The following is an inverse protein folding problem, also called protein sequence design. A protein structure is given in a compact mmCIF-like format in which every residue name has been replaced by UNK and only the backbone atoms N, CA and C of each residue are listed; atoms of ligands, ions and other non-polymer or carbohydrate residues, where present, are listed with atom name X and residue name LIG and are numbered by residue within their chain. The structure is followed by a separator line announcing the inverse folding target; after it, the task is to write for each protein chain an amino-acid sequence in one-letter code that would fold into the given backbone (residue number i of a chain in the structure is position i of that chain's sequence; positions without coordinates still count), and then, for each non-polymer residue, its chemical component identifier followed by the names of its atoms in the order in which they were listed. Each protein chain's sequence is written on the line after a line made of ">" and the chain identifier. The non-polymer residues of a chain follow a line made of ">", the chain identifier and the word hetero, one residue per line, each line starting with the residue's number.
data_IF_761336460990
#
_entry.id   IF_761336460990
#
_cell.length_a   1.000
_cell.length_b   1.000
_cell.length_c   1.000
_cell.angle_alpha   90.00
_cell.angle_beta   90.00
_cell.angle_gamma   90.00
#
_symmetry.space_group_name_H-M   'P 1'
#
loop_
_entity.id
_entity.type
_entity.pdbx_description
1 polymer ?
#
# COMPACT_ATOMS: atom_id res chain seq x y z
N UNK A 1 -18.62 -1.01 26.10
CA UNK A 1 -17.73 -2.28 25.90
C UNK A 1 -17.19 -2.32 24.06
N UNK A 2 -17.97 -2.50 23.53
CA UNK A 2 -17.86 -2.76 22.33
C UNK A 2 -17.57 -2.42 21.58
N UNK A 3 -17.64 -0.63 21.22
CA UNK A 3 -17.04 0.69 20.96
C UNK A 3 -16.11 0.52 21.00
N UNK A 4 -15.47 0.76 22.16
CA UNK A 4 -14.24 0.78 22.81
C UNK A 4 -12.96 -0.60 22.49
N UNK A 5 -13.53 -1.45 22.28
CA UNK A 5 -12.97 -2.59 21.77
C UNK A 5 -12.58 -2.23 20.07
N UNK A 6 -13.43 -1.92 19.07
CA UNK A 6 -13.29 -1.16 17.93
C UNK A 6 -12.17 -0.35 17.79
N UNK A 7 -12.34 0.65 18.58
CA UNK A 7 -11.12 1.06 18.56
C UNK A 7 -9.45 1.27 19.02
N UNK A 8 -9.55 0.02 19.50
CA UNK A 8 -8.37 -0.91 20.01
C UNK A 8 -7.99 -1.68 18.84
N UNK A 9 -8.88 -2.25 18.47
CA UNK A 9 -9.05 -2.83 16.87
C UNK A 9 -8.32 -2.13 16.12
N UNK A 10 -8.51 -1.23 16.00
CA UNK A 10 -8.28 0.09 14.66
C UNK A 10 -6.54 0.46 14.96
N UNK A 11 -6.50 0.60 15.96
CA UNK A 11 -5.33 1.18 16.72
C UNK A 11 -4.03 0.18 16.38
N UNK A 12 -4.78 -1.32 16.52
CA UNK A 12 -3.37 -2.30 16.50
C UNK A 12 -3.94 -2.55 14.76
N UNK A 13 -4.35 -2.01 14.19
CA UNK A 13 -4.31 -1.74 12.64
C UNK A 13 -2.76 -1.21 12.11
N UNK A 14 -3.51 0.50 12.70
CA UNK A 14 -2.48 1.41 12.09
C UNK A 14 -0.61 0.83 13.29
N UNK A 15 -1.01 -0.25 14.42
CA UNK A 15 0.38 -0.20 14.57
C UNK A 15 1.20 -1.33 13.48
N UNK A 16 0.49 -2.31 12.82
CA UNK A 16 0.48 -3.02 12.10
C UNK A 16 1.31 -2.12 10.36
N UNK A 17 0.72 -1.14 10.13
CA UNK A 17 1.26 -0.34 8.91
C UNK A 17 2.51 0.19 9.21
N UNK A 18 2.65 0.49 10.44
CA UNK A 18 3.33 1.35 10.78
C UNK A 18 4.67 0.41 11.14
N UNK A 19 4.24 -0.45 11.43
CA UNK A 19 5.61 -1.74 11.31
C UNK A 19 6.08 -2.12 9.80
N UNK A 20 4.52 -2.15 9.17
CA UNK A 20 4.85 -2.65 7.44
C UNK A 20 5.94 -1.09 7.00
N UNK A 21 5.77 0.03 7.33
CA UNK A 21 6.29 0.72 6.86
C UNK A 21 8.09 0.83 7.41
N UNK A 22 8.57 0.64 8.38
CA UNK A 22 9.71 0.53 9.47
C UNK A 22 10.56 -0.76 8.60
N UNK A 23 9.99 -2.22 7.75
CA UNK A 23 10.02 -3.20 6.79
C UNK A 23 10.58 -2.46 5.74
N UNK A 24 9.80 -1.64 5.16
CA UNK A 24 9.68 -1.23 3.69
C UNK A 24 11.07 -0.12 3.90
N UNK A 25 11.05 0.66 5.24
CA UNK A 25 12.25 1.59 4.81
C UNK A 25 13.59 0.51 5.07
N UNK A 26 13.90 -0.25 5.24
CA UNK A 26 14.83 -1.17 5.80
C UNK A 26 14.80 -2.20 4.48
N UNK A 27 14.27 -2.42 3.50
CA UNK A 27 14.21 -2.71 2.60
C UNK A 27 13.75 -4.32 2.61
N UNK A 28 13.26 -4.72 3.91
CA UNK A 28 12.75 -5.94 4.27
C UNK A 28 11.32 -6.56 3.50
N UNK A 29 11.46 -6.65 1.96
CA UNK A 29 10.04 -6.80 1.31
C UNK A 29 9.32 -8.49 2.17
N UNK A 30 10.04 -9.49 1.94
CA UNK A 30 9.84 -10.52 2.55
C UNK A 30 8.63 -9.92 3.93
N UNK A 31 9.49 -9.44 4.89
CA UNK A 31 8.32 -9.04 6.03
C UNK A 31 7.49 -8.05 5.91
N UNK A 32 7.65 -7.00 4.77
CA UNK A 32 6.57 -6.23 3.93
C UNK A 32 5.41 -7.11 3.85
N UNK A 33 5.50 -8.19 3.20
CA UNK A 33 4.48 -9.66 2.66
C UNK A 33 3.98 -9.66 3.70
N UNK A 34 4.83 -10.58 4.91
CA UNK A 34 4.34 -11.38 5.88
C UNK A 34 3.12 -10.34 6.55
N UNK A 35 4.04 -8.84 6.61
CA UNK A 35 2.83 -7.83 7.52
C UNK A 35 1.69 -7.35 7.27
N UNK A 36 1.83 -7.74 5.70
CA UNK A 36 0.47 -7.51 4.97
C UNK A 36 -0.56 -8.58 4.86
N UNK A 37 -0.13 -9.70 4.73
CA UNK A 37 -1.37 -10.74 5.18
C UNK A 37 -1.86 -10.74 6.71
N UNK A 38 -1.36 -10.21 7.60
CA UNK A 38 -1.14 -9.92 9.06
C UNK A 38 -2.58 -8.83 9.08
N UNK A 39 -2.33 -7.58 7.82
CA UNK A 39 -2.71 -6.59 7.91
C UNK A 39 -4.29 -6.64 7.30
N UNK A 40 -4.51 -7.47 6.45
CA UNK A 40 -5.75 -7.75 5.59
C UNK A 40 -6.54 -8.82 6.53
N UNK A 41 -6.00 -9.65 7.23
CA UNK A 41 -6.82 -10.52 8.08
C UNK A 41 -7.29 -9.71 8.93
N UNK A 42 -6.19 -8.75 9.46
CA UNK A 42 -7.41 -8.11 10.80
C UNK A 42 -8.45 -7.62 10.54
N UNK A 43 -8.19 -6.54 9.61
CA UNK A 43 -8.97 -5.60 8.44
C UNK A 43 -10.00 -6.12 8.61
N UNK A 44 -10.70 -7.48 7.79
CA UNK A 44 -11.53 -8.67 7.46
C UNK A 44 -12.02 -9.19 8.97
N UNK A 45 -11.55 -9.14 9.96
CA UNK A 45 -11.96 -9.61 11.26
C UNK A 45 -12.49 -8.00 11.20
N UNK A 46 -12.46 -6.88 11.56
CA UNK A 46 -12.65 -5.54 12.29
C UNK A 46 -14.09 -5.40 10.90
N UNK A 47 -13.95 -5.44 10.08
CA UNK A 47 -15.18 -5.32 9.32
C UNK A 47 -16.51 -5.85 9.76
N UNK A 48 -15.82 -6.96 9.93
CA UNK A 48 -17.38 -7.73 10.74
C UNK A 48 -17.96 -7.27 11.79
N UNK A 49 -16.96 -6.98 12.79
CA UNK A 49 -17.58 -6.18 14.05
C UNK A 49 -17.96 -5.15 13.65
N UNK A 50 -17.64 -4.42 12.94
CA UNK A 50 -17.89 -2.71 12.79
C UNK A 50 -19.50 -2.53 12.16
N UNK A 51 -19.93 -3.57 11.60
CA UNK A 51 -21.32 -3.83 11.27
C UNK A 51 -22.60 -4.02 11.88
N UNK A 52 -22.05 -4.29 13.62
CA UNK A 52 -22.87 -4.49 14.44
C UNK A 52 -23.07 -3.21 15.52
N UNK A 53 -21.50 -2.78 15.40
CA UNK A 53 -21.45 -1.43 16.39
C UNK A 53 -21.70 -0.03 16.48
N UNK A 54 -22.58 0.39 16.91
CA UNK A 54 -23.15 1.82 16.86
C UNK A 54 -21.74 2.51 17.81
N UNK A 55 -20.99 3.43 16.90
CA UNK A 55 -20.01 4.47 17.39
C UNK A 55 -20.97 6.20 17.90
N UNK A 56 -20.28 6.57 18.88
CA UNK A 56 -20.65 7.93 19.38
C UNK A 56 -19.39 8.60 18.14
N UNK A 57 -19.96 10.00 18.52
CA UNK A 57 -19.07 11.04 17.92
C UNK A 57 -17.72 11.04 18.43
N UNK A 58 -17.48 10.85 19.28
CA UNK A 58 -16.34 11.30 20.00
C UNK A 58 -15.42 9.96 19.76
N UNK A 59 -16.18 8.29 19.32
CA UNK A 59 -15.22 7.52 18.94
C UNK A 59 -14.78 7.15 17.13
N UNK A 60 -16.16 7.89 16.71
CA UNK A 60 -16.25 8.37 15.30
C UNK A 60 -14.76 9.13 14.89
N UNK A 61 -14.71 9.81 15.50
CA UNK A 61 -13.44 11.22 15.55
C UNK A 61 -11.71 10.57 16.16
N UNK A 62 -11.92 9.84 17.04
CA UNK A 62 -10.86 8.81 17.00
C UNK A 62 -10.22 8.18 16.35
N UNK A 63 -11.45 6.85 15.50
CA UNK A 63 -11.54 5.81 14.43
C UNK A 63 -10.68 7.23 12.69
N UNK A 64 -11.45 8.05 12.33
CA UNK A 64 -10.89 9.19 11.28
C UNK A 64 -9.24 9.55 11.71
N UNK A 65 -8.57 9.56 12.83
CA UNK A 65 -7.46 10.25 13.17
C UNK A 65 -6.63 8.87 12.90
N UNK A 66 -7.24 7.66 13.46
CA UNK A 66 -6.22 6.09 13.38
C UNK A 66 -6.25 6.40 11.79
N UNK A 67 -7.68 6.15 11.25
CA UNK A 67 -7.18 5.97 9.48
C UNK A 67 -6.39 6.85 8.71
N UNK A 68 -6.30 7.95 9.37
CA UNK A 68 -5.73 9.26 8.61
C UNK A 68 -3.92 8.71 8.52
N UNK A 69 -3.84 8.34 10.11
CA UNK A 69 -2.11 7.86 10.27
C UNK A 69 -2.06 6.55 9.34
N UNK A 70 -3.31 5.43 9.26
CA UNK A 70 -2.84 4.17 8.14
C UNK A 70 -2.88 5.14 6.75
N UNK A 71 -3.30 6.07 6.41
CA UNK A 71 -3.12 6.26 4.74
C UNK A 71 -1.79 6.99 4.92
N UNK A 72 -1.72 7.93 5.52
CA UNK A 72 0.17 8.29 5.58
C UNK A 72 1.24 7.14 5.82
N UNK A 73 0.62 6.33 6.62
CA UNK A 73 2.18 5.26 6.53
C UNK A 73 1.89 4.27 5.09
N UNK A 74 0.67 3.94 4.30
CA UNK A 74 0.64 3.12 3.34
C UNK A 74 1.10 4.13 2.10
N UNK A 75 0.71 5.86 2.21
CA UNK A 75 1.87 6.71 0.77
C UNK A 75 3.14 6.69 1.14
N UNK A 76 3.77 6.54 2.49
CA UNK A 76 4.99 6.31 3.06
C UNK A 76 5.78 5.35 2.00
N UNK A 77 5.41 4.17 2.35
CA UNK A 77 5.49 3.15 2.01
C UNK A 77 5.55 2.93 0.25
N UNK A 78 4.78 3.30 -0.38
CA UNK A 78 4.28 3.51 -1.87
C UNK A 78 5.20 4.28 -2.55
N UNK A 79 5.74 5.82 -1.62
CA UNK A 79 7.15 6.61 -2.39
C UNK A 79 8.39 6.05 -1.98
N UNK A 80 8.21 4.96 -1.50
CA UNK A 80 9.83 3.95 -1.35
C UNK A 80 9.77 2.91 -2.51
N UNK A 81 8.32 2.57 -3.13
CA UNK A 81 8.22 1.69 -3.62
C UNK A 81 8.27 2.15 -5.14
N UNK A 82 7.06 3.58 -5.36
CA UNK A 82 7.17 4.23 -7.14
C UNK A 82 8.10 4.35 -7.80
N UNK A 83 9.60 4.83 -7.16
CA UNK A 83 10.50 5.22 -7.87
C UNK A 83 11.30 4.26 -8.39
N UNK A 84 11.82 3.27 -8.16
CA UNK A 84 12.18 2.12 -8.12
C UNK A 84 11.47 1.15 -9.26
N UNK A 85 10.19 1.02 -8.97
CA UNK A 85 9.25 0.37 -10.44
C UNK A 85 9.00 0.67 -11.53
N UNK A 86 9.43 2.75 -11.55
CA UNK A 86 9.16 3.56 -12.65
C UNK A 86 10.49 2.92 -13.39
N UNK A 87 11.41 3.13 -12.66
CA UNK A 87 12.91 2.41 -13.82
C UNK A 87 12.95 1.24 -14.30
N UNK A 88 12.13 0.30 -13.20
CA UNK A 88 12.79 -1.23 -13.93
C UNK A 88 11.45 -1.33 -14.81
N UNK A 89 10.64 -0.42 -15.27
CA UNK A 89 9.49 -0.25 -16.02
C UNK A 89 10.36 0.22 -17.53
N UNK A 90 10.69 1.45 -17.18
CA UNK A 90 11.93 2.23 -18.39
C UNK A 90 12.58 1.21 -18.86
N UNK A 91 13.08 0.57 -18.08
CA UNK A 91 14.39 -0.85 -18.28
C UNK A 91 14.36 -2.04 -19.17
N UNK A 92 12.97 -2.10 -19.41
CA UNK A 92 12.47 -3.36 -20.15
C UNK A 92 11.29 -2.90 -20.74
N UNK A 93 11.63 -1.57 -21.33
CA UNK A 93 10.78 -1.25 -22.41
C UNK A 93 11.97 -1.76 -23.22
N UNK A 94 11.19 -2.25 -24.28
CA UNK A 94 11.68 -3.07 -25.82
C UNK A 94 12.69 -2.06 -26.37
N UNK A 95 14.01 -2.02 -25.86
CA UNK A 95 14.29 -1.04 -27.55
C UNK A 95 14.01 -1.18 -28.87
N UNK A 96 12.81 -0.88 -28.87
CA UNK A 96 12.82 -0.36 -30.31
C UNK A 96 13.97 0.23 -30.99
N UNK A 97 15.03 -0.49 -31.52
CA UNK A 97 15.72 0.36 -32.02
C UNK A 97 15.40 1.59 -33.18
N UNK A 98 16.03 2.60 -32.61
CA UNK A 98 15.24 3.45 -34.17
C UNK A 98 16.00 3.00 -35.32
N UNK A 99 17.02 2.47 -35.24
CA UNK A 99 17.51 2.07 -36.31
C UNK A 99 16.96 0.66 -37.56
N UNK A 100 16.59 -0.07 -36.60
CA UNK A 100 15.33 -0.72 -37.28
C UNK A 100 14.21 -0.65 -37.85
N UNK A 101 13.58 0.45 -37.54
CA UNK A 101 12.62 1.63 -37.67
C UNK A 101 12.98 2.39 -39.25
N UNK A 102 14.24 2.52 -39.02
CA UNK A 102 15.14 3.53 -39.93
C UNK A 102 14.83 2.76 -41.05
N UNK A 103 15.88 1.51 -41.00
CA UNK A 103 16.30 0.55 -42.25
C UNK A 103 14.56 -0.10 -42.59
N UNK A 104 13.32 -0.05 -42.17
CA UNK A 104 12.04 -0.77 -42.66
C UNK A 104 11.46 0.46 -43.44
N UNK A 105 11.77 1.80 -42.46
CA UNK A 105 10.70 2.85 -43.57
C UNK A 105 11.96 3.35 -44.95
N UNK A 106 13.30 3.18 -44.64
CA UNK A 106 13.94 3.57 -45.87
C UNK A 106 13.72 1.95 -47.32
N UNK A 107 13.85 1.05 -46.85
CA UNK A 107 13.27 -0.05 -47.91
C UNK A 107 11.95 -0.42 -48.33
N UNK A 108 11.09 -0.25 -47.52
CA UNK A 108 9.37 0.83 -48.16
C UNK A 108 9.35 1.41 -49.07
N UNK A 109 10.36 2.36 -49.12
CA UNK A 109 10.32 3.56 -50.02
C UNK A 109 10.71 3.79 -51.13
N UNK A 110 11.50 2.71 -51.64
CA UNK A 110 11.97 2.24 -53.11
C UNK A 110 10.26 1.29 -53.93
#
# INVERSE_FOLDING_TARGET
>A
MESQNLIQEYTALAALMSQMLGAAQQNDWDKVSALEVAYLAKMNQIKVQENTVKLGDALKSQKKVIIQQILADDHAIRSLIHPWMNKLSQLMQPHQSQAMQTKLNNAYRM
#
